data_IF_119943648707
#
_entry.id   IF_119943648707
#
_cell.length_a   1.000
_cell.length_b   1.000
_cell.length_c   1.000
_cell.angle_alpha   90.00
_cell.angle_beta   90.00
_cell.angle_gamma   90.00
#
_symmetry.space_group_name_H-M   'P 1'
#
loop_
_entity.id
_entity.type
_entity.pdbx_description
1 polymer ?
#
# COMPACT_ATOMS: atom_id res chain seq x y z
N UNK A 1 2.27 -49.52 6.26
CA UNK A 1 0.79 -49.21 7.62
C UNK A 1 0.65 -48.26 7.26
N UNK A 2 -1.05 -47.85 7.35
CA UNK A 2 -1.83 -46.83 7.48
C UNK A 2 -2.27 -46.52 7.92
N UNK A 3 -3.31 -45.04 8.11
CA UNK A 3 -4.21 -44.86 9.05
C UNK A 3 -4.28 -44.40 10.76
N UNK A 4 -4.32 -43.53 10.92
CA UNK A 4 -5.43 -42.32 9.90
C UNK A 4 -5.52 -41.02 10.86
N UNK A 5 -5.44 -40.17 9.87
CA UNK A 5 -6.29 -38.28 10.36
C UNK A 5 -7.63 -37.94 10.70
N UNK A 6 -7.70 -37.61 12.26
CA UNK A 6 -9.18 -37.15 12.42
C UNK A 6 -9.94 -35.91 11.69
N UNK A 7 -10.63 -35.70 10.96
CA UNK A 7 -11.64 -34.69 10.57
C UNK A 7 -12.59 -34.07 11.56
N UNK A 8 -12.86 -33.03 11.80
CA UNK A 8 -13.76 -32.42 12.28
C UNK A 8 -14.70 -31.63 11.60
N UNK A 9 -15.59 -32.12 11.37
CA UNK A 9 -16.92 -31.58 10.81
C UNK A 9 -17.81 -30.27 11.48
N UNK A 10 -18.16 -29.21 10.70
CA UNK A 10 -18.93 -27.99 10.99
C UNK A 10 -19.74 -27.69 10.20
N UNK A 11 -20.98 -28.44 10.80
CA UNK A 11 -22.26 -28.22 10.26
C UNK A 11 -23.27 -26.78 9.81
N UNK A 12 -23.26 -26.89 8.37
CA UNK A 12 -23.86 -25.54 7.60
C UNK A 12 -24.82 -25.41 8.06
N UNK A 13 -25.80 -24.22 7.91
CA UNK A 13 -27.20 -23.74 7.88
C UNK A 13 -27.31 -23.31 7.30
N UNK A 14 -28.88 -23.17 6.28
CA UNK A 14 -28.91 -22.48 5.45
C UNK A 14 -30.61 -21.85 6.06
N UNK A 15 -31.32 -21.23 5.44
CA UNK A 15 -32.97 -20.88 5.40
C UNK A 15 -32.76 -19.39 6.31
N UNK A 16 -33.73 -18.57 5.93
CA UNK A 16 -34.12 -17.68 4.95
C UNK A 16 -34.69 -16.95 5.49
N UNK A 17 -35.87 -15.91 4.37
CA UNK A 17 -36.77 -15.36 4.58
C UNK A 17 -36.94 -13.36 5.33
N UNK A 18 -37.33 -12.68 4.61
CA UNK A 18 -37.93 -11.82 5.13
C UNK A 18 -38.71 -11.83 5.62
N UNK A 19 -39.68 -10.88 6.26
CA UNK A 19 -40.78 -10.18 6.82
C UNK A 19 -40.81 -9.01 7.54
N UNK A 20 -41.05 -8.03 7.12
CA UNK A 20 -41.25 -6.84 7.94
C UNK A 20 -42.33 -6.89 9.20
N UNK A 21 -42.05 -6.80 10.72
CA UNK A 21 -43.37 -6.59 11.24
C UNK A 21 -43.21 -4.96 11.87
N UNK A 22 -44.38 -4.61 11.87
CA UNK A 22 -44.82 -3.08 12.30
C UNK A 22 -44.56 -2.44 13.96
N UNK A 23 -43.77 -1.68 14.04
CA UNK A 23 -43.51 -0.98 15.46
C UNK A 23 -44.80 -1.00 15.95
N UNK A 24 -46.02 -1.24 16.95
CA UNK A 24 -47.01 -0.91 17.93
C UNK A 24 -45.81 -0.37 18.91
N UNK A 25 -46.31 1.20 18.75
CA UNK A 25 -46.06 1.93 20.14
C UNK A 25 -46.98 1.26 21.31
N UNK A 26 -46.04 0.98 22.52
CA UNK A 26 -46.71 1.22 24.25
C UNK A 26 -45.73 2.27 24.88
N UNK A 27 -46.74 3.04 25.33
CA UNK A 27 -46.06 4.02 26.38
C UNK A 27 -45.28 3.30 27.56
N UNK A 28 -43.96 3.56 27.58
CA UNK A 28 -43.37 3.67 28.37
C UNK A 28 -43.53 5.23 29.41
N UNK A 29 -44.12 5.05 30.76
CA UNK A 29 -44.63 5.93 31.42
C UNK A 29 -42.56 6.29 31.97
N UNK A 30 -42.48 7.92 31.81
CA UNK A 30 -40.95 8.42 32.53
C UNK A 30 -41.08 8.47 34.03
N UNK A 31 -40.47 7.87 34.26
CA UNK A 31 -39.51 7.77 35.73
C UNK A 31 -38.26 8.94 35.78
N UNK A 32 -38.40 10.33 35.95
CA UNK A 32 -37.90 11.49 36.05
C UNK A 32 -36.73 10.75 37.45
N UNK A 33 -35.93 10.05 37.47
CA UNK A 33 -34.92 9.74 38.44
C UNK A 33 -34.00 11.20 37.99
N UNK A 34 -33.66 12.08 38.95
CA UNK A 34 -32.79 12.93 38.90
C UNK A 34 -31.41 12.65 39.33
N UNK A 35 -30.98 11.88 38.40
CA UNK A 35 -29.17 11.66 37.79
C UNK A 35 -28.80 12.75 37.30
N UNK A 36 -28.22 13.53 38.06
CA UNK A 36 -27.12 14.58 37.22
C UNK A 36 -25.74 13.37 37.26
N UNK A 37 -25.89 12.53 36.17
CA UNK A 37 -24.41 12.33 35.13
C UNK A 37 -23.97 13.69 34.79
N UNK A 38 -22.33 13.64 35.99
CA UNK A 38 -21.80 14.84 35.57
C UNK A 38 -21.19 14.22 34.08
N UNK A 39 -21.52 14.93 32.65
CA UNK A 39 -20.57 14.59 31.70
C UNK A 39 -19.34 15.50 31.92
N UNK A 40 -18.37 14.27 32.44
CA UNK A 40 -17.12 14.61 32.51
C UNK A 40 -16.55 15.21 30.80
N UNK A 41 -15.49 16.27 31.34
CA UNK A 41 -15.05 16.61 29.99
C UNK A 41 -14.23 15.65 29.45
N UNK A 42 -14.60 15.22 28.33
CA UNK A 42 -13.46 13.89 27.17
C UNK A 42 -12.61 15.21 26.92
N UNK A 43 -11.38 15.80 27.69
CA UNK A 43 -10.15 16.10 26.49
C UNK A 43 -9.66 15.68 25.97
N UNK A 44 -9.47 14.64 24.79
CA UNK A 44 -7.94 14.14 23.81
C UNK A 44 -7.12 14.90 24.67
N UNK A 45 -6.35 14.47 25.37
CA UNK A 45 -4.91 15.24 25.36
C UNK A 45 -4.09 14.89 23.50
N UNK A 46 -3.68 16.28 23.41
CA UNK A 46 -3.04 16.15 22.27
C UNK A 46 -1.89 15.55 22.27
N UNK A 47 -2.01 14.66 21.77
CA UNK A 47 -0.15 14.03 21.72
C UNK A 47 0.73 15.14 21.32
N UNK A 48 1.64 15.30 21.87
CA UNK A 48 3.01 15.83 22.00
C UNK A 48 3.40 15.66 20.12
N UNK A 49 3.45 16.85 20.04
CA UNK A 49 4.14 16.05 18.26
C UNK A 49 5.27 15.60 18.06
N UNK A 50 5.86 14.06 18.11
CA UNK A 50 7.28 13.81 18.88
C UNK A 50 7.79 14.16 16.92
N UNK A 51 9.04 14.13 16.99
CA UNK A 51 9.20 14.44 15.66
C UNK A 51 9.72 13.17 15.13
N UNK A 52 9.21 13.39 13.69
CA UNK A 52 9.97 11.81 12.99
C UNK A 52 10.82 10.83 13.46
N UNK A 53 10.52 9.74 13.44
CA UNK A 53 11.28 8.76 13.95
C UNK A 53 12.25 7.90 12.46
N UNK A 54 13.29 7.58 12.87
CA UNK A 54 14.20 6.73 11.57
C UNK A 54 14.20 5.52 12.16
N UNK A 55 14.05 4.68 11.83
CA UNK A 55 14.63 2.98 12.04
C UNK A 55 15.65 1.81 11.14
N UNK A 56 16.48 1.11 11.61
CA UNK A 56 16.99 0.52 10.79
C UNK A 56 15.97 -0.54 10.49
N UNK A 57 16.21 -1.25 9.04
CA UNK A 57 15.15 -1.66 8.19
C UNK A 57 16.04 -3.59 8.27
N UNK A 58 15.20 -4.13 9.21
CA UNK A 58 15.53 -5.43 9.76
C UNK A 58 17.03 -5.71 10.23
N UNK A 59 18.31 -6.28 9.53
CA UNK A 59 19.42 -5.84 9.93
C UNK A 59 20.10 -5.71 8.99
N UNK A 60 19.61 -5.18 7.76
CA UNK A 60 20.27 -3.58 6.96
C UNK A 60 20.59 -2.91 7.20
N UNK A 61 21.49 -2.20 6.70
CA UNK A 61 22.06 -0.79 7.33
C UNK A 61 21.18 0.07 6.51
N UNK A 62 20.31 0.41 5.98
CA UNK A 62 19.39 1.49 5.77
C UNK A 62 18.47 1.85 6.70
N UNK A 63 18.33 3.35 7.42
CA UNK A 63 18.28 3.71 8.19
C UNK A 63 16.63 4.47 7.37
N UNK A 64 15.04 4.40 7.50
CA UNK A 64 14.20 4.39 7.49
C UNK A 64 13.52 5.44 8.04
N UNK A 65 12.38 6.31 7.45
CA UNK A 65 11.62 7.18 8.24
C UNK A 65 10.49 5.83 8.57
N UNK A 66 10.23 6.46 9.77
CA UNK A 66 9.16 5.27 10.18
C UNK A 66 7.74 5.47 9.32
N UNK A 67 7.50 6.55 8.79
CA UNK A 67 6.75 6.88 7.58
C UNK A 67 7.29 6.30 6.32
N UNK A 68 6.22 5.56 5.28
CA UNK A 68 7.12 5.84 4.19
C UNK A 68 6.13 5.81 2.99
N UNK A 69 6.76 6.89 1.99
CA UNK A 69 5.32 7.30 0.97
C UNK A 69 5.29 6.17 -0.42
N UNK A 70 4.13 5.75 -0.45
CA UNK A 70 3.31 4.92 -1.47
C UNK A 70 2.85 5.91 -2.92
N UNK A 71 3.14 5.61 -3.82
CA UNK A 71 3.12 5.98 -4.66
C UNK A 71 1.87 5.86 -5.80
N UNK A 72 0.98 4.44 -5.38
CA UNK A 72 0.47 3.79 -6.53
C UNK A 72 -0.23 4.63 -7.33
N UNK A 73 -1.25 5.98 -7.03
CA UNK A 73 -1.79 6.58 -7.82
C UNK A 73 -1.02 7.49 -8.61
N UNK A 74 0.21 7.82 -8.55
CA UNK A 74 0.64 8.44 -9.75
C UNK A 74 0.82 8.00 -10.97
N UNK A 75 0.47 8.65 -12.20
CA UNK A 75 0.01 8.48 -13.68
C UNK A 75 -1.44 7.90 -13.93
N UNK A 76 -1.95 7.53 -12.53
CA UNK A 76 -3.66 7.56 -12.78
C UNK A 76 -4.65 8.89 -12.10
N UNK A 77 -4.85 8.43 -11.01
CA UNK A 77 -5.40 9.73 -10.03
C UNK A 77 -4.88 11.03 -9.82
N UNK A 78 -3.44 10.79 -9.94
CA UNK A 78 -2.39 12.05 -10.00
C UNK A 78 -2.01 12.61 -10.85
N UNK A 79 -1.62 13.31 -11.98
CA UNK A 79 -1.21 14.25 -12.87
C UNK A 79 0.49 14.48 -11.98
N UNK A 80 1.47 14.31 -13.10
CA UNK A 80 2.87 14.34 -12.73
C UNK A 80 3.43 15.22 -11.92
N UNK A 81 2.55 16.36 -11.73
CA UNK A 81 2.58 17.77 -11.64
C UNK A 81 2.66 17.43 -9.97
N UNK A 82 1.15 16.86 -9.66
CA UNK A 82 0.76 16.82 -8.31
C UNK A 82 1.55 15.73 -7.31
N UNK A 83 2.16 14.39 -8.62
CA UNK A 83 3.04 13.53 -7.99
C UNK A 83 4.20 14.17 -7.14
N UNK A 84 4.94 15.41 -8.09
CA UNK A 84 5.87 16.07 -7.51
C UNK A 84 5.80 16.66 -6.71
N UNK A 85 4.92 17.57 -6.42
CA UNK A 85 4.36 18.29 -5.38
C UNK A 85 4.13 17.42 -4.32
N UNK A 86 3.59 16.11 -3.55
CA UNK A 86 3.50 15.57 -2.55
C UNK A 86 4.42 14.66 -2.41
N UNK A 87 5.90 14.00 -3.78
CA UNK A 87 7.58 14.00 -3.49
C UNK A 87 7.50 14.79 -2.68
N UNK A 88 8.02 16.09 -3.13
CA UNK A 88 8.51 17.40 -2.80
C UNK A 88 8.10 17.89 -1.47
N UNK A 89 6.89 17.85 -0.89
CA UNK A 89 6.29 17.80 0.44
C UNK A 89 6.96 17.01 1.35
N UNK A 90 6.70 15.51 0.95
CA UNK A 90 7.30 14.57 1.96
C UNK A 90 8.73 14.29 1.96
N UNK A 91 9.36 14.93 1.26
CA UNK A 91 10.97 15.02 1.60
C UNK A 91 11.52 15.57 2.46
N UNK A 92 10.48 16.95 2.11
CA UNK A 92 10.94 18.05 3.25
C UNK A 92 10.88 18.12 4.58
N UNK A 93 9.64 17.19 4.61
CA UNK A 93 8.82 16.82 5.87
C UNK A 93 10.10 15.86 6.82
N UNK A 94 10.92 15.14 5.79
CA UNK A 94 11.93 14.61 6.52
C UNK A 94 11.52 13.02 6.01
N UNK A 95 10.85 12.55 5.30
CA UNK A 95 10.57 11.02 4.68
C UNK A 95 11.70 10.96 3.97
N UNK A 96 12.14 9.55 3.95
CA UNK A 96 13.59 9.37 3.20
C UNK A 96 13.55 8.16 2.34
N UNK A 97 12.09 7.10 2.43
CA UNK A 97 11.55 6.55 1.70
C UNK A 97 10.63 6.87 0.94
N UNK A 98 10.63 6.24 -0.69
CA UNK A 98 9.41 5.85 -0.77
C UNK A 98 9.39 4.72 -1.55
N UNK A 99 7.65 4.16 -2.11
CA UNK A 99 7.61 2.51 -2.83
C UNK A 99 6.83 2.62 -4.07
N UNK A 100 6.96 2.02 -4.64
CA UNK A 100 6.99 1.88 -6.13
C UNK A 100 6.53 0.65 -6.74
N UNK A 101 6.48 0.32 -7.84
CA UNK A 101 6.20 -0.74 -8.42
C UNK A 101 6.13 -1.21 -9.73
N UNK A 102 6.70 -1.80 -10.32
CA UNK A 102 6.88 -1.96 -12.08
C UNK A 102 5.67 -1.87 -12.60
N UNK A 103 4.40 -2.65 -11.87
CA UNK A 103 2.68 -2.73 -12.14
C UNK A 103 2.15 -1.27 -11.99
N UNK A 104 2.70 -0.11 -11.31
CA UNK A 104 1.80 0.81 -11.16
C UNK A 104 1.93 1.61 -11.99
N UNK A 105 0.77 2.72 -12.35
CA UNK A 105 -0.15 3.22 -11.02
C UNK A 105 -1.62 1.88 -10.76
N UNK A 106 -2.54 1.95 -9.98
CA UNK A 106 -3.60 1.48 -10.20
C UNK A 106 -4.80 1.91 -10.59
N UNK A 107 -6.02 1.72 -11.06
CA UNK A 107 -6.00 0.21 -11.61
C UNK A 107 -4.91 0.11 -12.83
N UNK A 108 -4.17 -1.43 -12.53
CA UNK A 108 -3.64 -1.70 -13.29
C UNK A 108 -3.80 -2.08 -14.91
N UNK A 109 -3.14 -1.05 -15.90
CA UNK A 109 -3.51 -1.52 -17.05
C UNK A 109 -2.41 -1.49 -18.03
N UNK A 110 -2.60 -2.44 -19.21
CA UNK A 110 -1.38 -2.36 -20.49
C UNK A 110 -0.98 -0.82 -20.51
N UNK A 111 -1.82 0.08 -20.88
CA UNK A 111 -1.86 1.45 -21.23
C UNK A 111 -0.70 2.54 -20.58
N UNK A 112 -0.73 1.96 -18.87
CA UNK A 112 -0.52 3.04 -17.93
C UNK A 112 0.94 2.52 -16.71
N UNK A 113 0.91 1.59 -16.95
CA UNK A 113 1.85 0.27 -16.34
C UNK A 113 3.09 1.50 -16.43
N UNK A 114 3.81 1.25 -15.12
CA UNK A 114 5.47 1.80 -15.19
C UNK A 114 5.05 3.35 -15.02
N UNK A 115 3.93 4.07 -15.54
CA UNK A 115 3.98 5.76 -15.52
C UNK A 115 4.75 6.33 -14.14
N UNK A 116 4.00 5.29 -12.86
CA UNK A 116 4.59 5.95 -11.63
C UNK A 116 5.99 5.96 -11.77
N UNK A 117 6.64 4.94 -11.92
CA UNK A 117 8.58 4.85 -12.02
C UNK A 117 8.66 6.38 -12.98
N UNK A 118 7.72 6.39 -14.05
CA UNK A 118 8.16 7.61 -14.65
C UNK A 118 8.24 8.63 -14.33
N UNK A 119 7.00 8.99 -13.82
CA UNK A 119 7.22 10.49 -12.68
C UNK A 119 7.57 10.42 -11.44
N UNK A 120 8.26 9.63 -10.75
CA UNK A 120 9.15 9.54 -10.15
C UNK A 120 11.05 9.90 -10.53
N UNK A 121 11.12 9.13 -11.68
CA UNK A 121 12.03 9.07 -12.68
C UNK A 121 12.58 10.52 -12.55
N UNK A 122 11.52 11.38 -13.21
CA UNK A 122 11.65 13.02 -13.85
C UNK A 122 11.70 13.50 -12.76
N UNK A 123 11.39 13.51 -11.04
CA UNK A 123 11.57 14.10 -10.01
C UNK A 123 12.88 14.14 -9.64
N UNK A 124 13.33 12.72 -9.65
CA UNK A 124 14.60 12.12 -8.98
C UNK A 124 15.64 12.84 -9.47
N UNK A 125 15.61 13.35 -10.90
CA UNK A 125 16.60 14.13 -11.44
C UNK A 125 16.70 15.54 -10.72
N UNK A 126 16.43 16.10 -10.34
CA UNK A 126 16.22 17.34 -9.07
C UNK A 126 16.93 16.93 -8.05
N UNK A 127 17.16 15.66 -7.44
CA UNK A 127 17.30 15.15 -5.98
C UNK A 127 18.87 14.47 -5.74
N UNK A 128 19.46 14.49 -4.82
CA UNK A 128 20.39 14.04 -5.00
C UNK A 128 20.18 12.44 -4.39
N UNK A 129 20.27 11.66 -5.31
CA UNK A 129 20.02 10.19 -5.46
C UNK A 129 20.30 9.58 -3.83
N UNK A 130 21.68 9.65 -3.41
CA UNK A 130 21.93 9.03 -2.24
C UNK A 130 20.98 9.59 -1.07
N UNK A 131 19.72 10.61 -1.04
CA UNK A 131 19.19 10.90 0.10
C UNK A 131 17.78 10.07 0.06
N UNK A 132 17.59 9.24 -1.32
CA UNK A 132 16.00 9.13 -1.48
C UNK A 132 16.10 7.58 -1.64
N UNK A 133 15.84 6.90 -0.16
CA UNK A 133 15.28 5.40 -0.32
C UNK A 133 14.26 5.10 -1.18
N UNK A 134 14.80 4.03 -2.48
CA UNK A 134 14.14 3.99 -3.24
C UNK A 134 14.12 2.30 -3.07
N UNK A 135 12.69 2.02 -2.53
CA UNK A 135 12.02 0.81 -2.89
C UNK A 135 10.91 0.66 -4.57
N UNK A 136 11.32 -0.44 -5.03
CA UNK A 136 10.25 -1.18 -6.07
C UNK A 136 10.20 -2.19 -6.01
N UNK A 137 9.11 -3.25 -6.61
CA UNK A 137 8.47 -4.19 -6.36
C UNK A 137 8.89 -4.73 -7.86
N UNK A 138 8.64 -5.76 -8.14
CA UNK A 138 8.51 -6.71 -9.14
C UNK A 138 7.13 -7.88 -9.19
N UNK A 139 6.41 -8.29 -10.23
CA UNK A 139 5.50 -8.71 -10.18
C UNK A 139 5.79 -10.35 -9.94
N UNK A 140 4.75 -11.24 -9.02
CA UNK A 140 4.46 -12.60 -8.73
C UNK A 140 4.14 -13.30 -10.12
N UNK A 141 3.48 -14.12 -9.66
CA UNK A 141 3.20 -15.16 -10.04
C UNK A 141 1.83 -14.68 -11.05
N UNK A 142 1.38 -14.39 -12.38
CA UNK A 142 0.30 -13.79 -13.07
C UNK A 142 0.25 -14.06 -14.39
N UNK A 143 -0.97 -14.93 -14.80
CA UNK A 143 -1.68 -14.91 -16.18
C UNK A 143 -2.37 -13.83 -16.88
N UNK A 144 -2.62 -12.76 -16.05
CA UNK A 144 -3.46 -11.73 -16.52
C UNK A 144 -2.72 -10.35 -16.92
N UNK A 145 -1.69 -10.34 -16.22
CA UNK A 145 -0.59 -9.21 -15.75
C UNK A 145 0.88 -9.16 -17.07
N UNK A 146 0.55 -10.75 -17.81
CA UNK A 146 1.50 -11.13 -18.92
C UNK A 146 2.43 -9.73 -19.62
N UNK A 147 1.54 -8.75 -20.34
CA UNK A 147 1.73 -7.43 -21.03
C UNK A 147 2.67 -6.96 -20.27
N UNK A 148 3.17 -6.96 -18.97
CA UNK A 148 3.99 -6.39 -18.17
C UNK A 148 5.72 -6.84 -18.87
N UNK A 149 5.98 -7.89 -19.59
CA UNK A 149 7.06 -8.84 -19.82
C UNK A 149 6.91 -8.48 -21.53
N UNK A 150 7.91 -8.61 -22.37
CA UNK A 150 7.80 -8.23 -23.89
C UNK A 150 7.57 -10.01 -24.34
N UNK A 151 8.19 -10.93 -23.97
CA UNK A 151 7.89 -12.53 -24.37
C UNK A 151 7.32 -13.17 -23.24
N UNK A 152 6.54 -12.88 -21.74
CA UNK A 152 6.05 -14.09 -21.40
C UNK A 152 4.75 -13.98 -21.59
N UNK A 153 4.42 -15.22 -21.31
CA UNK A 153 2.99 -15.74 -21.59
C UNK A 153 2.18 -15.58 -20.12
N UNK A 154 2.98 -15.99 -18.88
CA UNK A 154 3.05 -15.58 -17.75
C UNK A 154 3.71 -15.00 -16.89
N UNK A 155 3.75 -13.79 -16.04
CA UNK A 155 4.71 -13.49 -15.00
C UNK A 155 5.19 -14.73 -14.03
N UNK A 156 6.57 -14.76 -13.89
CA UNK A 156 7.17 -15.52 -12.33
C UNK A 156 8.31 -14.77 -12.36
N UNK A 157 8.72 -15.58 -10.78
CA UNK A 157 9.87 -14.73 -10.37
C UNK A 157 10.98 -15.79 -10.46
N UNK A 158 11.54 -15.73 -11.53
CA UNK A 158 12.29 -16.21 -12.33
C UNK A 158 13.40 -14.87 -12.55
N UNK A 159 14.68 -16.00 -13.10
CA UNK A 159 16.54 -14.75 -13.26
C UNK A 159 15.58 -14.08 -14.20
N UNK A 160 15.11 -14.60 -15.85
CA UNK A 160 14.88 -13.47 -16.66
C UNK A 160 13.93 -12.87 -16.35
N UNK A 161 12.34 -13.23 -15.74
CA UNK A 161 11.84 -12.18 -15.42
C UNK A 161 11.97 -10.82 -14.34
N UNK A 162 12.83 -11.58 -13.29
CA UNK A 162 13.66 -10.70 -12.31
C UNK A 162 14.38 -9.34 -12.89
N UNK A 163 15.44 -9.82 -13.66
CA UNK A 163 16.42 -9.35 -14.69
C UNK A 163 15.70 -8.17 -15.75
N UNK A 164 14.92 -8.49 -16.51
CA UNK A 164 13.89 -7.68 -17.44
C UNK A 164 12.84 -6.76 -16.22
N UNK A 165 12.41 -6.77 -15.18
CA UNK A 165 11.70 -6.39 -14.54
C UNK A 165 12.93 -5.32 -13.93
N UNK A 166 13.75 -5.27 -13.29
CA UNK A 166 15.08 -4.35 -12.43
C UNK A 166 15.10 -3.58 -13.94
N UNK A 167 15.40 -4.29 -15.19
CA UNK A 167 16.64 -3.09 -15.65
C UNK A 167 15.52 -2.47 -16.63
N UNK A 168 13.86 -2.43 -16.77
CA UNK A 168 13.17 -1.69 -17.24
C UNK A 168 12.49 -0.97 -16.30
N UNK A 169 12.42 -1.08 -15.10
CA UNK A 169 12.42 -0.25 -13.59
C UNK A 169 13.22 0.96 -13.58
N UNK A 170 14.56 0.49 -13.56
CA UNK A 170 15.82 1.26 -13.60
C UNK A 170 15.78 2.15 -14.68
N UNK A 171 15.40 1.85 -16.13
CA UNK A 171 15.30 2.79 -17.17
C UNK A 171 14.47 3.90 -16.70
N UNK A 172 13.20 3.57 -16.48
CA UNK A 172 11.94 4.20 -15.82
C UNK A 172 12.46 5.46 -15.02
N UNK A 173 12.70 4.47 -13.92
CA UNK A 173 13.86 5.45 -13.34
C UNK A 173 14.21 6.49 -12.93
N UNK A 174 15.00 6.08 -13.65
CA UNK A 174 16.39 6.97 -14.80
C UNK A 174 17.57 7.25 -13.78
N UNK A 175 17.80 5.84 -12.82
CA UNK A 175 18.94 5.46 -12.01
C UNK A 175 19.12 4.40 -12.19
N UNK A 176 20.15 3.64 -11.49
CA UNK A 176 21.28 2.74 -11.71
C UNK A 176 21.30 1.83 -10.67
N UNK A 177 20.64 2.51 -9.53
CA UNK A 177 20.63 1.34 -8.30
C UNK A 177 18.71 1.61 -7.50
N UNK A 178 18.67 0.09 -7.15
CA UNK A 178 17.55 0.05 -6.14
C UNK A 178 17.67 -0.19 -4.61
N UNK A 179 17.44 0.64 -4.11
CA UNK A 179 17.63 0.41 -2.13
C UNK A 179 17.14 -0.97 -1.82
N UNK A 180 16.13 -1.23 -2.47
CA UNK A 180 15.16 -2.31 -2.06
C UNK A 180 13.99 -2.81 -2.86
N UNK A 181 14.26 -4.41 -3.45
CA UNK A 181 13.44 -4.65 -4.29
C UNK A 181 12.93 -5.83 -3.78
N UNK A 182 11.56 -5.94 -3.98
CA UNK A 182 10.44 -6.89 -3.47
C UNK A 182 9.71 -7.28 -4.05
N UNK A 183 9.48 -8.92 -3.91
CA UNK A 183 8.34 -9.71 -4.44
C UNK A 183 7.32 -9.45 -4.12
N UNK A 184 6.44 -9.19 -5.52
CA UNK A 184 4.85 -7.94 -4.62
C UNK A 184 4.20 -8.67 -4.71
N UNK A 185 4.05 -10.35 -4.40
CA UNK A 185 3.07 -11.28 -4.44
C UNK A 185 3.26 -12.72 -5.03
#
# INVERSE_FOLDING_TARGET
MASPATFSIVPSFICGSNNRRSFIRAPLACHLGNSRTRIGSISAKVAEQSALQYRKLGDSDLLISEITLGTMTFGQQNTEKEAHEILSYAFDSGINILDTAEAYPVPMKKETQGRTDLYIGSWLKSQPRDKVILATKLCGYSERSAYIRDNAKVLRVDAVNIRESVEKSLKRLGTDYIDLLQIHW
#
